data_IF_637765629327
#
_entry.id   IF_637765629327
#
_cell.length_a   1.000
_cell.length_b   1.000
_cell.length_c   1.000
_cell.angle_alpha   90.00
_cell.angle_beta   90.00
_cell.angle_gamma   90.00
#
_symmetry.space_group_name_H-M   'P 1'
#
loop_
_entity.id
_entity.type
_entity.pdbx_description
1 polymer ?
#
# COMPACT_ATOMS: atom_id res chain seq x y z
N UNK A 1 17.66 -19.05 11.19
CA UNK A 1 16.94 -20.31 10.15
C UNK A 1 17.58 -20.52 8.84
N UNK A 2 18.32 -20.36 8.11
CA UNK A 2 18.79 -20.46 6.77
C UNK A 2 20.09 -20.54 6.85
N UNK A 3 20.79 -20.53 8.21
CA UNK A 3 22.20 -21.12 8.23
C UNK A 3 22.07 -22.51 9.04
N UNK A 4 20.79 -22.52 9.51
CA UNK A 4 20.22 -23.80 9.78
C UNK A 4 19.89 -25.04 9.20
N UNK A 5 20.06 -24.46 7.59
CA UNK A 5 19.61 -25.25 6.46
C UNK A 5 18.22 -25.39 6.42
N UNK A 6 16.82 -24.45 6.99
CA UNK A 6 15.90 -24.61 6.56
C UNK A 6 15.76 -23.54 4.99
N UNK A 7 14.68 -24.07 4.81
CA UNK A 7 14.21 -23.79 2.98
C UNK A 7 13.04 -22.42 4.22
N UNK A 8 13.78 -20.83 3.85
CA UNK A 8 12.83 -19.95 4.98
C UNK A 8 11.74 -18.92 3.25
N UNK A 9 10.24 -19.23 3.95
CA UNK A 9 9.68 -18.68 3.39
C UNK A 9 8.68 -17.10 3.80
N UNK A 10 9.39 -15.82 3.78
CA UNK A 10 9.26 -14.96 4.55
C UNK A 10 7.88 -14.28 4.49
N UNK A 11 7.36 -13.99 5.70
CA UNK A 11 6.12 -13.59 6.11
C UNK A 11 5.89 -12.17 7.35
N UNK A 12 7.17 -11.94 6.98
CA UNK A 12 6.60 -10.72 7.82
C UNK A 12 5.81 -10.04 8.45
N UNK A 13 4.84 -10.04 9.41
CA UNK A 13 3.89 -9.36 9.56
C UNK A 13 3.40 -7.81 9.57
N UNK A 14 4.77 -7.34 9.85
CA UNK A 14 4.55 -5.65 9.24
C UNK A 14 4.90 -5.14 7.89
N UNK A 15 4.55 -6.02 6.74
CA UNK A 15 4.90 -6.19 5.78
C UNK A 15 3.90 -6.95 4.47
N UNK A 16 3.47 -8.12 5.24
CA UNK A 16 2.93 -9.48 4.48
C UNK A 16 1.24 -9.70 5.05
N UNK A 17 1.52 -9.89 6.28
CA UNK A 17 -0.17 -9.04 6.77
C UNK A 17 -1.12 -8.52 6.71
N UNK A 18 -2.34 -9.13 5.68
CA UNK A 18 -3.44 -8.84 4.98
C UNK A 18 -4.38 -8.37 5.89
N UNK A 19 -4.84 -9.33 6.90
CA UNK A 19 -5.14 -8.67 8.27
C UNK A 19 -5.31 -7.51 8.77
N UNK A 20 -3.99 -6.41 8.37
CA UNK A 20 -3.77 -5.15 8.80
C UNK A 20 -4.54 -4.09 8.22
N UNK A 21 -4.56 -3.20 8.74
CA UNK A 21 -5.35 -2.32 7.74
C UNK A 21 -4.75 -1.63 6.81
N UNK A 22 -5.15 -1.04 6.01
CA UNK A 22 -4.56 -0.08 4.62
C UNK A 22 -3.86 0.87 4.80
N UNK A 23 -4.12 1.66 5.80
CA UNK A 23 -4.14 3.00 6.23
C UNK A 23 -4.50 3.09 7.46
N UNK A 24 -3.78 3.88 8.78
CA UNK A 24 -4.12 4.79 9.97
C UNK A 24 -5.19 4.90 9.61
N UNK A 25 -6.64 5.03 9.61
CA UNK A 25 -7.66 5.32 9.83
C UNK A 25 -8.60 4.71 10.98
N UNK A 26 -9.35 5.15 11.88
CA UNK A 26 -10.08 4.22 13.18
C UNK A 26 -11.44 3.61 12.34
N UNK A 27 -12.02 3.87 10.73
CA UNK A 27 -12.72 3.53 10.29
C UNK A 27 -12.69 1.78 9.36
N UNK A 28 -10.88 1.84 9.52
CA UNK A 28 -10.37 0.79 8.89
C UNK A 28 -10.49 -0.85 9.23
N UNK A 29 -10.85 -1.30 8.72
CA UNK A 29 -10.40 -2.91 9.06
C UNK A 29 -9.26 -3.38 9.68
N UNK A 30 -9.04 -4.24 10.34
CA UNK A 30 -8.25 -4.98 10.51
C UNK A 30 -7.57 -4.76 12.38
N UNK A 31 -6.57 -6.07 12.14
CA UNK A 31 -5.56 -6.19 13.16
C UNK A 31 -4.50 -5.75 13.43
N UNK A 32 -3.72 -4.92 13.86
CA UNK A 32 -2.61 -4.47 14.56
C UNK A 32 -1.73 -4.36 15.43
N UNK A 33 -1.70 -5.77 15.41
CA UNK A 33 -0.29 -6.08 16.69
C UNK A 33 0.81 -5.36 15.86
N UNK A 34 1.91 -6.06 14.99
CA UNK A 34 2.64 -5.72 14.50
C UNK A 34 2.84 -4.26 13.55
N UNK A 35 1.98 -4.00 12.67
CA UNK A 35 2.02 -2.72 12.18
C UNK A 35 1.24 -1.62 11.99
N UNK A 36 0.95 -0.78 12.12
CA UNK A 36 -0.50 0.49 12.01
C UNK A 36 -1.30 0.36 10.73
N UNK A 37 -0.33 -0.04 9.71
CA UNK A 37 -0.81 -0.32 8.16
C UNK A 37 0.15 -1.19 6.99
N UNK A 38 -0.56 -1.32 5.91
CA UNK A 38 -0.20 -2.09 5.00
C UNK A 38 -0.66 -1.78 3.76
N UNK A 39 -0.56 -0.93 3.52
CA UNK A 39 -0.92 -0.14 1.98
C UNK A 39 -0.23 -1.08 0.93
N UNK A 40 -0.39 -0.87 -0.35
CA UNK A 40 -0.25 -1.17 -1.74
C UNK A 40 1.30 -1.12 -1.94
N UNK A 41 1.70 0.38 -1.57
CA UNK A 41 2.56 1.19 -1.36
C UNK A 41 3.90 0.37 -0.66
N UNK A 42 3.40 0.24 0.54
CA UNK A 42 4.19 -0.44 1.73
C UNK A 42 4.73 -2.15 0.97
N UNK A 43 4.11 -2.51 0.28
CA UNK A 43 4.21 -4.09 -0.14
C UNK A 43 4.72 -3.91 -1.01
N UNK A 44 4.70 -3.18 -1.94
CA UNK A 44 5.90 -3.11 -3.27
C UNK A 44 7.11 -2.98 -2.74
N UNK A 45 7.29 -2.02 -1.60
CA UNK A 45 8.48 -1.42 -1.55
C UNK A 45 9.18 -2.13 -0.11
N UNK A 46 8.61 -3.35 -0.15
CA UNK A 46 9.30 -4.57 0.89
C UNK A 46 10.28 -5.37 0.08
N UNK A 47 11.28 -5.41 0.75
CA UNK A 47 12.51 -5.74 0.34
C UNK A 47 13.43 -7.06 1.14
N UNK A 48 12.47 -8.38 0.17
CA UNK A 48 12.30 -9.57 1.32
C UNK A 48 14.09 -10.14 1.35
N UNK A 49 14.49 -9.62 0.14
CA UNK A 49 15.56 -10.86 0.16
C UNK A 49 17.03 -10.00 1.11
N UNK A 50 16.61 -8.52 1.18
CA UNK A 50 17.51 -7.49 2.14
C UNK A 50 17.54 -7.24 2.96
N UNK A 51 16.69 -7.81 3.99
CA UNK A 51 16.24 -7.36 5.43
C UNK A 51 16.66 -6.43 5.95
N UNK A 52 17.86 -6.04 6.44
CA UNK A 52 17.83 -4.48 7.13
C UNK A 52 17.80 -3.30 6.17
N UNK A 53 17.56 -3.35 4.57
CA UNK A 53 17.25 -1.93 3.89
C UNK A 53 15.99 -1.97 3.98
N UNK A 54 14.97 -2.55 4.62
CA UNK A 54 14.18 -2.13 4.90
C UNK A 54 13.98 -0.91 6.02
N UNK A 55 14.70 -0.51 6.87
CA UNK A 55 14.87 0.35 7.71
C UNK A 55 14.86 2.00 7.12
N UNK A 56 15.98 2.20 5.84
CA UNK A 56 15.83 3.21 4.74
C UNK A 56 14.29 3.51 4.21
N UNK A 57 13.45 2.71 4.02
CA UNK A 57 12.11 2.46 3.31
C UNK A 57 11.09 2.65 3.94
N UNK A 58 11.05 2.13 5.03
CA UNK A 58 9.50 1.94 6.07
C UNK A 58 9.77 2.55 7.43
N UNK A 59 9.06 2.33 8.18
CA UNK A 59 9.06 2.55 9.76
C UNK A 59 8.67 1.65 10.70
N UNK A 60 8.48 1.39 11.89
CA UNK A 60 7.64 0.81 12.79
C UNK A 60 6.64 0.82 12.77
N UNK A 61 6.13 0.20 13.77
CA UNK A 61 4.36 0.19 14.23
C UNK A 61 4.10 1.62 14.93
N UNK A 62 4.72 1.97 15.62
CA UNK A 62 4.64 3.33 16.07
C UNK A 62 4.77 4.58 15.35
N UNK A 63 5.43 4.71 14.33
CA UNK A 63 5.59 5.28 12.95
C UNK A 63 7.54 6.49 12.67
N UNK A 64 8.34 5.14 13.76
CA UNK A 64 9.33 5.80 14.60
C UNK A 64 10.65 5.25 13.11
N UNK A 65 11.75 5.69 13.35
CA UNK A 65 12.76 5.68 12.56
C UNK A 65 13.27 4.33 13.52
N UNK A 66 14.17 3.43 12.36
CA UNK A 66 14.52 1.93 13.31
C UNK A 66 16.24 1.93 12.32
N UNK A 67 16.93 0.83 12.99
CA UNK A 67 17.88 0.62 12.40
C UNK A 67 18.43 -0.90 12.59
N UNK A 68 19.06 -1.14 11.37
CA UNK A 68 18.99 -2.69 11.61
C UNK A 68 20.37 -3.33 10.53
N UNK A 69 21.26 -3.87 11.18
CA UNK A 69 22.24 -4.75 10.86
C UNK A 69 22.08 -5.95 10.41
N UNK A 70 22.85 -5.98 9.22
CA UNK A 70 22.60 -7.63 8.81
C UNK A 70 23.99 -8.37 9.20
N UNK A 71 23.84 -8.77 10.19
CA UNK A 71 24.77 -9.49 11.23
C UNK A 71 24.94 -11.35 11.13
N UNK A 72 23.83 -11.58 10.03
CA UNK A 72 24.20 -13.38 9.60
C UNK A 72 24.76 -13.29 8.33
N UNK A 73 25.03 -14.79 7.83
CA UNK A 73 25.53 -14.98 6.41
C UNK A 73 24.09 -14.90 5.92
N UNK A 74 23.94 -13.99 4.82
CA UNK A 74 22.86 -14.33 4.02
C UNK A 74 22.80 -15.40 3.13
N UNK A 75 22.05 -16.20 2.92
CA UNK A 75 22.36 -16.93 1.90
C UNK A 75 20.82 -17.40 0.96
N UNK A 76 20.41 -16.10 1.45
CA UNK A 76 19.13 -16.09 0.26
C UNK A 76 17.44 -16.75 1.11
N UNK A 77 16.63 -16.52 0.74
CA UNK A 77 15.28 -16.72 1.48
C UNK A 77 14.90 -17.57 -0.11
N UNK A 78 14.01 -18.62 -0.13
CA UNK A 78 13.08 -19.26 -0.82
C UNK A 78 11.79 -18.89 -1.39
N UNK A 79 11.29 -17.96 -0.59
CA UNK A 79 10.05 -17.09 -1.37
C UNK A 79 9.37 -15.81 -0.18
N UNK A 80 8.51 -15.69 -0.37
CA UNK A 80 7.38 -14.81 0.27
C UNK A 80 6.06 -15.13 -0.08
N UNK A 81 5.43 -15.37 1.30
CA UNK A 81 3.95 -15.66 1.42
C UNK A 81 3.38 -14.45 2.01
N UNK A 82 2.34 -14.15 1.67
CA UNK A 82 1.40 -12.27 1.94
C UNK A 82 0.11 -13.70 2.95
N UNK A 83 -0.02 -13.39 3.85
CA UNK A 83 -1.11 -14.18 4.84
C UNK A 83 -2.31 -13.37 5.52
N UNK A 84 -3.52 -13.54 5.49
CA UNK A 84 -4.64 -13.40 5.94
C UNK A 84 -5.29 -13.76 7.11
N UNK A 85 -5.29 -13.80 8.21
CA UNK A 85 -6.09 -14.02 9.53
C UNK A 85 -7.52 -13.09 9.85
N UNK A 86 -8.17 -14.54 9.72
CA UNK A 86 -9.70 -14.15 9.80
C UNK A 86 -10.72 -13.52 10.99
N UNK A 87 -10.08 -13.22 12.19
CA UNK A 87 -10.61 -13.04 13.64
C UNK A 87 -11.63 -11.85 13.05
N UNK A 88 -11.26 -10.91 12.16
CA UNK A 88 -11.95 -9.66 12.18
C UNK A 88 -12.91 -9.68 10.12
N UNK A 89 -12.43 -10.62 9.74
CA UNK A 89 -12.56 -10.83 8.42
C UNK A 89 -13.96 -12.33 8.29
N UNK A 90 -15.11 -11.70 8.27
CA UNK A 90 -16.12 -12.61 8.91
C UNK A 90 -17.08 -12.67 7.27
N UNK A 91 -16.60 -12.50 6.23
CA UNK A 91 -17.25 -12.63 4.98
C UNK A 91 -16.32 -12.77 3.54
N UNK A 92 -17.23 -12.85 3.05
CA UNK A 92 -15.97 -13.36 1.43
C UNK A 92 -15.85 -11.82 1.06
N UNK A 93 -16.40 -11.32 0.65
CA UNK A 93 -16.31 -9.46 0.39
C UNK A 93 -15.08 -9.14 1.34
N UNK A 94 -14.89 -9.37 2.66
CA UNK A 94 -14.48 -8.53 3.69
C UNK A 94 -13.16 -9.06 3.93
N UNK A 95 -12.60 -10.48 2.83
CA UNK A 95 -11.95 -10.89 2.60
C UNK A 95 -11.27 -11.04 1.22
N UNK A 96 -11.93 -10.28 0.41
CA UNK A 96 -11.43 -9.37 -1.07
C UNK A 96 -11.13 -8.04 -0.66
N UNK A 97 -11.90 -7.27 -0.13
CA UNK A 97 -11.45 -6.31 0.66
C UNK A 97 -10.17 -6.07 1.15
N UNK A 98 -9.70 -7.20 1.70
CA UNK A 98 -8.61 -6.95 3.05
C UNK A 98 -7.32 -7.30 1.61
N UNK A 99 -7.71 -8.21 1.07
CA UNK A 99 -6.52 -8.51 0.29
C UNK A 99 -6.07 -8.10 -1.14
N UNK A 100 -7.07 -7.61 -2.15
CA UNK A 100 -7.26 -6.96 -3.29
C UNK A 100 -7.48 -5.00 -2.88
N UNK A 101 -6.04 -4.07 -3.40
CA UNK A 101 -5.60 -4.61 -4.64
C UNK A 101 -3.86 -5.15 -4.31
N UNK A 102 -3.61 -4.99 -2.67
CA UNK A 102 -1.94 -5.15 -2.22
C UNK A 102 -1.58 -6.81 -2.58
N UNK A 103 -2.73 -7.58 -3.05
CA UNK A 103 -1.94 -8.67 -3.38
C UNK A 103 -1.16 -9.03 -4.68
N UNK A 104 -1.70 -7.53 -5.45
CA UNK A 104 -0.94 -7.31 -6.57
C UNK A 104 0.73 -7.07 -6.62
N UNK A 105 1.09 -5.62 -5.63
CA UNK A 105 2.43 -5.97 -5.60
C UNK A 105 3.16 -6.75 -4.53
N UNK A 106 2.77 -8.19 -3.96
CA UNK A 106 3.08 -9.01 -3.23
C UNK A 106 3.28 -9.82 -4.54
N UNK A 107 2.41 -10.02 -5.76
CA UNK A 107 3.04 -10.86 -6.71
C UNK A 107 3.98 -10.67 -7.46
N UNK A 108 3.55 -8.52 -7.14
CA UNK A 108 5.32 -8.42 -7.79
C UNK A 108 6.62 -8.67 -7.19
N UNK A 109 6.47 -8.45 -5.99
CA UNK A 109 7.96 -8.62 -5.07
C UNK A 109 8.05 -10.34 -5.18
N UNK A 110 7.47 -10.72 -5.53
CA UNK A 110 7.40 -12.42 -5.32
C UNK A 110 8.13 -13.05 -6.73
N UNK A 111 8.38 -12.17 -7.44
CA UNK A 111 8.14 -12.60 -8.98
C UNK A 111 9.34 -11.53 -9.44
N UNK A 112 9.28 -10.72 -9.16
CA UNK A 112 10.81 -9.62 -10.02
C UNK A 112 11.70 -9.35 -8.42
N UNK A 113 12.74 -9.32 -8.81
CA UNK A 113 13.73 -8.37 -8.07
C UNK A 113 13.92 -7.18 -8.76
N UNK A 114 13.34 -5.80 -8.03
CA UNK A 114 13.99 -4.37 -8.87
C UNK A 114 15.26 -4.05 -8.31
N UNK A 115 15.47 -3.11 -9.18
CA UNK A 115 16.98 -2.32 -9.27
C UNK A 115 17.42 -1.68 -7.85
N UNK A 116 16.66 -1.26 -7.16
CA UNK A 116 16.70 -0.62 -6.06
C UNK A 116 16.64 -1.26 -4.43
N UNK A 117 16.12 -3.03 -5.03
CA UNK A 117 16.90 -4.33 -4.26
C UNK A 117 17.92 -4.58 -3.54
N UNK A 118 18.83 -3.94 -2.95
CA UNK A 118 20.21 -3.83 -3.16
C UNK A 118 20.85 -5.70 -2.45
N UNK A 119 22.02 -5.87 -2.69
CA UNK A 119 22.48 -7.41 -2.46
C UNK A 119 22.68 -6.82 -1.47
N UNK A 120 22.39 -7.68 -0.30
CA UNK A 120 23.05 -7.57 1.18
C UNK A 120 24.22 -8.21 1.06
N UNK A 121 24.78 -7.34 1.96
CA UNK A 121 26.17 -7.12 2.76
C UNK A 121 26.30 -7.23 4.15
N UNK A 122 26.99 -8.11 4.17
CA UNK A 122 27.38 -8.27 5.83
C UNK A 122 27.79 -7.24 6.79
N UNK A 123 27.40 -7.31 7.78
CA UNK A 123 27.88 -6.12 8.38
C UNK A 123 27.65 -5.00 8.11
N UNK A 124 26.78 -4.24 7.06
CA UNK A 124 26.32 -2.98 6.80
C UNK A 124 25.10 -2.62 7.99
N UNK A 125 24.73 -1.62 8.53
CA UNK A 125 24.02 -1.13 9.10
C UNK A 125 23.05 0.13 8.29
N UNK A 126 22.02 -0.01 8.10
CA UNK A 126 20.65 1.07 7.87
C UNK A 126 19.76 1.44 8.85
N UNK A 127 20.20 2.85 8.48
CA UNK A 127 19.35 3.54 9.97
C UNK A 127 17.84 4.69 9.29
N UNK A 128 17.52 4.50 9.54
CA UNK A 128 16.07 5.08 9.10
C UNK A 128 16.16 6.22 9.62
N UNK A 129 16.49 7.42 8.23
CA UNK A 129 16.56 9.02 7.96
C UNK A 129 17.66 9.50 8.84
N UNK A 130 18.92 8.57 8.55
CA UNK A 130 20.30 8.62 8.51
C UNK A 130 21.29 8.38 7.32
N UNK A 131 20.75 6.92 6.70
CA UNK A 131 21.57 6.30 5.70
C UNK A 131 21.05 6.66 4.51
N UNK A 132 21.71 6.65 3.54
CA UNK A 132 20.90 6.70 2.18
C UNK A 132 21.29 6.05 1.05
N UNK A 133 21.65 4.74 1.00
CA UNK A 133 21.99 3.47 0.87
C UNK A 133 21.02 2.87 -0.83
N UNK A 134 19.92 3.04 -0.21
CA UNK A 134 18.24 3.08 -0.85
C UNK A 134 18.23 3.63 -2.11
N UNK A 135 18.18 3.48 -2.92
CA UNK A 135 17.59 4.31 -4.43
C UNK A 135 16.01 4.77 -4.27
N UNK A 136 15.60 5.61 -3.36
CA UNK A 136 14.20 5.86 -2.95
C UNK A 136 13.66 6.75 -4.12
N UNK A 137 14.46 7.01 -4.86
CA UNK A 137 13.71 8.11 -6.35
C UNK A 137 13.28 6.92 -7.16
N UNK A 138 14.63 6.09 -7.74
CA UNK A 138 13.93 4.70 -8.11
C UNK A 138 12.73 4.08 -7.90
N UNK A 139 12.97 3.35 -6.69
CA UNK A 139 11.66 2.88 -5.87
C UNK A 139 10.53 3.51 -6.21
N UNK A 140 10.72 4.96 -6.09
CA UNK A 140 9.10 5.94 -6.02
C UNK A 140 9.07 5.78 -7.75
N UNK A 141 9.61 5.85 -8.68
CA UNK A 141 9.63 5.63 -10.07
C UNK A 141 8.84 4.18 -10.42
N UNK A 142 9.43 3.53 -9.88
CA UNK A 142 8.84 2.20 -10.37
C UNK A 142 7.61 2.01 -9.48
N UNK A 143 6.94 2.24 -7.84
CA UNK A 143 5.90 2.35 -7.58
C UNK A 143 5.13 2.87 -8.19
N UNK A 144 5.74 4.59 -8.49
CA UNK A 144 4.76 5.51 -9.71
C UNK A 144 4.17 4.79 -10.90
N UNK A 145 4.87 3.91 -11.57
CA UNK A 145 4.15 3.25 -12.95
C UNK A 145 3.34 2.26 -12.46
N UNK A 146 4.00 1.11 -11.23
CA UNK A 146 2.43 -0.01 -11.20
C UNK A 146 1.79 0.56 -10.44
N UNK A 147 1.58 1.98 -9.69
CA UNK A 147 0.36 2.55 -9.42
C UNK A 147 -0.65 2.34 -10.41
N UNK A 148 -0.17 3.73 -11.39
CA UNK A 148 -0.77 3.65 -12.98
C UNK A 148 -1.60 2.73 -13.12
N UNK A 149 -0.35 1.15 -13.36
CA UNK A 149 -0.93 0.32 -13.81
C UNK A 149 -1.99 -0.74 -13.10
N UNK A 150 -2.08 -0.74 -11.92
CA UNK A 150 -3.33 -1.01 -10.90
C UNK A 150 -4.35 0.14 -11.86
N UNK A 151 -4.24 1.35 -11.25
CA UNK A 151 -5.49 2.15 -11.30
C UNK A 151 -5.94 2.01 -12.87
N UNK A 152 -5.23 2.29 -13.97
CA UNK A 152 -5.59 2.24 -15.16
C UNK A 152 -6.03 1.09 -15.99
N UNK A 153 -5.40 -0.30 -15.73
CA UNK A 153 -5.92 -1.35 -15.99
C UNK A 153 -6.35 -2.58 -15.12
N UNK A 154 -5.55 -2.81 -14.44
CA UNK A 154 -5.58 -4.02 -13.64
C UNK A 154 -6.62 -4.02 -12.68
N UNK A 155 -6.91 -3.12 -12.13
CA UNK A 155 -8.54 -2.57 -11.47
C UNK A 155 -10.01 -2.87 -12.05
N UNK A 156 -9.94 -2.86 -13.33
CA UNK A 156 -11.25 -2.88 -14.25
C UNK A 156 -11.23 -4.31 -14.47
N UNK A 157 -9.84 -5.39 -14.55
CA UNK A 157 -10.04 -6.42 -14.87
C UNK A 157 -10.49 -7.26 -13.34
N UNK A 158 -9.77 -6.59 -12.52
CA UNK A 158 -10.49 -6.99 -10.83
C UNK A 158 -12.55 -6.96 -11.09
N UNK A 159 -12.62 -5.91 -11.53
CA UNK A 159 -13.81 -5.93 -11.79
C UNK A 159 -14.91 -6.76 -12.05
N UNK A 160 -14.36 -7.08 -13.48
CA UNK A 160 -14.84 -8.10 -14.41
C UNK A 160 -14.86 -9.74 -13.92
N UNK A 161 -13.97 -9.74 -12.66
CA UNK A 161 -14.06 -11.31 -12.16
C UNK A 161 -15.19 -11.25 -10.61
N UNK A 162 -15.88 -10.13 -10.36
CA UNK A 162 -16.64 -9.79 -9.48
C UNK A 162 -15.94 -9.44 -8.10
N UNK A 163 -15.49 -9.70 -7.85
CA UNK A 163 -13.97 -9.51 -6.14
C UNK A 163 -14.50 -8.02 -6.14
N UNK A 164 -14.54 -8.17 -4.73
CA UNK A 164 -15.03 -6.77 -3.72
C UNK A 164 -13.55 -5.92 -3.41
N UNK A 165 -12.67 -5.74 -4.01
CA UNK A 165 -10.96 -5.26 -3.62
C UNK A 165 -11.72 -3.76 -2.79
N UNK A 166 -11.01 -3.26 -2.33
CA UNK A 166 -10.33 -2.20 -1.74
C UNK A 166 -10.68 -0.58 -2.55
N UNK A 167 -11.67 -0.28 -3.08
CA UNK A 167 -11.14 1.29 -2.93
C UNK A 167 -10.53 2.29 -2.76
N UNK A 168 -9.22 2.98 -2.65
CA UNK A 168 -8.77 3.68 -1.77
C UNK A 168 -9.35 5.14 -1.40
N UNK A 169 -9.57 5.67 -0.37
CA UNK A 169 -10.54 7.10 -0.50
C UNK A 169 -9.48 7.96 -1.00
N UNK A 170 -10.02 9.10 -1.58
CA UNK A 170 -9.26 10.53 -2.10
C UNK A 170 -8.50 10.86 -1.27
N UNK A 171 -7.48 11.16 -1.47
CA UNK A 171 -6.96 12.39 -0.65
C UNK A 171 -6.99 13.84 -0.93
N UNK A 172 -7.52 15.12 -0.31
CA UNK A 172 -8.09 16.46 -0.83
C UNK A 172 -7.99 17.60 -0.09
N UNK A 173 -7.54 18.39 -0.45
CA UNK A 173 -6.97 20.00 0.07
C UNK A 173 -7.84 21.14 -0.51
N UNK A 174 -8.35 22.00 0.32
CA UNK A 174 -8.57 23.41 -0.51
C UNK A 174 -7.36 24.03 -0.73
N UNK A 175 -6.87 24.87 -1.53
CA UNK A 175 -5.72 25.11 -1.96
C UNK A 175 -6.13 26.67 -2.66
N UNK A 176 -6.19 27.60 -2.29
CA UNK A 176 -6.47 28.80 -2.67
C UNK A 176 -7.98 28.80 -3.09
N UNK A 177 -8.86 28.48 -2.24
CA UNK A 177 -10.46 28.41 -2.66
C UNK A 177 -10.81 27.11 -3.46
N UNK A 178 -9.79 26.24 -4.18
CA UNK A 178 -10.28 25.41 -4.72
C UNK A 178 -9.56 23.93 -4.58
N UNK A 179 -10.83 22.75 -4.63
CA UNK A 179 -10.45 21.75 -4.39
C UNK A 179 -9.17 21.06 -4.84
N UNK A 180 -8.21 20.31 -4.57
CA UNK A 180 -7.87 19.93 -5.33
C UNK A 180 -7.24 18.40 -4.44
N UNK A 181 -7.09 17.16 -5.33
CA UNK A 181 -7.56 15.84 -5.01
C UNK A 181 -6.37 15.20 -5.99
N UNK A 182 -5.81 13.76 -5.29
CA UNK A 182 -5.27 12.75 -5.91
C UNK A 182 -5.92 11.24 -5.22
N UNK A 183 -5.29 10.97 -5.45
CA UNK A 183 -5.69 8.98 -5.58
C UNK A 183 -4.44 7.55 -5.61
N UNK A 184 -4.44 6.74 -4.26
CA UNK A 184 -3.25 5.96 -4.54
C UNK A 184 -3.32 4.98 -5.66
N UNK A 185 -3.87 5.51 -6.60
CA UNK A 185 -3.98 4.63 -8.28
C UNK A 185 -4.28 5.50 -8.72
N UNK A 186 -3.84 6.36 -9.09
CA UNK A 186 -3.70 7.01 -10.39
C UNK A 186 -4.62 6.51 -11.77
N UNK A 187 -5.50 7.14 -12.28
CA UNK A 187 -6.42 6.38 -13.08
C UNK A 187 -8.01 6.34 -12.53
N UNK A 188 -8.18 5.76 -11.56
CA UNK A 188 -9.40 5.95 -10.35
C UNK A 188 -9.95 7.45 -10.29
N UNK A 189 -11.32 7.33 -11.06
CA UNK A 189 -12.08 8.05 -10.97
C UNK A 189 -12.23 8.80 -9.36
N UNK A 190 -11.93 10.01 -8.88
CA UNK A 190 -12.68 10.42 -8.07
C UNK A 190 -14.34 11.61 -7.84
N UNK A 191 -14.79 11.56 -7.26
CA UNK A 191 -16.09 12.41 -7.11
C UNK A 191 -16.19 13.25 -5.85
N UNK A 192 -16.25 14.39 -6.01
CA UNK A 192 -16.90 14.99 -5.10
C UNK A 192 -18.36 15.89 -5.09
N UNK A 193 -19.07 16.09 -3.71
CA UNK A 193 -20.20 16.51 -3.23
C UNK A 193 -20.27 18.23 -2.79
N UNK A 194 -20.63 18.67 -3.04
CA UNK A 194 -20.90 20.24 -2.34
C UNK A 194 -22.32 20.13 -1.52
N UNK A 195 -23.13 19.45 -1.61
CA UNK A 195 -24.71 19.08 -1.09
C UNK A 195 -24.84 18.12 -0.06
N UNK A 196 -24.09 17.03 0.80
CA UNK A 196 -23.54 16.48 1.63
C UNK A 196 -24.30 15.02 1.50
N UNK A 197 -23.55 14.38 -0.03
CA UNK A 197 -23.93 13.31 -0.32
C UNK A 197 -24.98 12.92 -1.03
N UNK A 198 -25.60 14.54 -1.88
CA UNK A 198 -26.87 14.23 -2.35
C UNK A 198 -26.86 14.20 -3.87
N UNK A 199 -25.83 14.83 -4.28
CA UNK A 199 -25.56 14.54 -5.84
C UNK A 199 -23.53 14.62 -5.73
N UNK A 200 -23.47 13.82 -7.25
CA UNK A 200 -21.99 13.96 -6.74
C UNK A 200 -21.21 14.34 -8.48
N UNK A 201 -20.09 15.35 -8.60
CA UNK A 201 -19.65 15.46 -9.59
C UNK A 201 -18.04 14.80 -10.01
N UNK A 202 -18.23 14.44 -11.03
CA UNK A 202 -16.48 14.04 -11.23
C UNK A 202 -15.87 14.81 -11.31
N UNK A 203 -14.81 15.22 -10.23
CA UNK A 203 -13.16 15.84 -10.33
C UNK A 203 -12.73 15.76 -11.50
N UNK A 204 -12.09 16.54 -12.16
CA UNK A 204 -11.53 16.76 -13.32
C UNK A 204 -10.32 17.99 -13.37
N UNK A 205 -11.12 18.44 -12.70
CA UNK A 205 -9.44 20.26 -12.54
C UNK A 205 -10.05 20.60 -11.05
N UNK A 206 -9.00 21.72 -10.59
CA UNK A 206 -9.66 21.88 -9.35
C UNK A 206 -10.95 23.03 -9.57
N UNK A 207 -11.58 22.81 -8.38
CA UNK A 207 -13.04 23.85 -8.18
C UNK A 207 -12.79 24.40 -7.21
N UNK A 208 -13.71 25.85 -7.46
CA UNK A 208 -13.91 25.92 -6.36
C UNK A 208 -15.16 25.80 -5.27
N UNK A 209 -14.47 25.54 -4.11
CA UNK A 209 -15.81 25.31 -2.99
C UNK A 209 -14.97 25.75 -1.88
N UNK A 210 -16.06 25.61 -0.58
CA UNK A 210 -15.48 25.90 0.69
C UNK A 210 -15.66 24.60 1.90
N UNK A 211 -15.95 23.22 1.19
CA UNK A 211 -15.73 22.43 1.79
C UNK A 211 -16.58 21.34 0.70
N UNK A 212 -15.91 20.00 1.20
CA UNK A 212 -16.48 18.74 -0.42
C UNK A 212 -16.33 17.85 0.15
N UNK A 213 -16.86 16.83 0.27
CA UNK A 213 -16.95 15.43 0.59
C UNK A 213 -16.54 14.76 -0.71
N UNK A 214 -15.66 13.27 -1.03
CA UNK A 214 -14.88 12.64 -1.39
C UNK A 214 -15.32 11.55 -1.61
N UNK A 215 -15.17 10.90 -2.65
CA UNK A 215 -15.08 9.25 -2.72
C UNK A 215 -14.43 8.98 -4.05
N UNK A 216 -13.78 7.61 -4.09
CA UNK A 216 -13.27 7.01 -5.81
C UNK A 216 -14.45 6.41 -6.06
N UNK A 217 -14.35 6.03 -7.80
CA UNK A 217 -15.40 5.13 -8.17
C UNK A 217 -14.73 3.91 -8.39
N UNK A 218 -15.04 2.93 -8.89
CA UNK A 218 -14.74 1.60 -9.38
C UNK A 218 -14.69 2.01 -10.80
N UNK A 219 -13.34 1.24 -11.78
CA UNK A 219 -13.44 1.44 -13.23
C UNK A 219 -14.81 0.85 -13.96
N UNK A 220 -15.59 0.27 -13.44
CA UNK A 220 -16.94 0.17 -14.03
C UNK A 220 -18.15 0.36 -13.98
N UNK A 221 -17.89 1.66 -12.66
CA UNK A 221 -18.75 2.50 -12.12
C UNK A 221 -20.11 2.06 -10.99
N UNK A 222 -19.65 1.39 -10.50
CA UNK A 222 -20.73 0.94 -10.07
C UNK A 222 -20.25 0.75 -8.23
N UNK A 223 -18.83 0.74 -8.22
CA UNK A 223 -18.60 0.81 -6.53
C UNK A 223 -17.51 2.10 -6.46
N UNK A 224 -18.15 2.41 -4.90
CA UNK A 224 -17.37 3.44 -4.26
C UNK A 224 -16.59 3.07 -3.13
N UNK A 225 -15.52 4.15 -2.82
CA UNK A 225 -15.04 4.19 -1.28
C UNK A 225 -15.77 4.65 -0.46
N UNK A 226 -15.40 4.44 0.81
CA UNK A 226 -16.04 5.11 2.02
C UNK A 226 -15.84 7.14 1.51
N UNK A 227 -16.82 7.83 2.16
CA UNK A 227 -17.03 8.81 2.12
C UNK A 227 -15.62 9.59 2.74
N UNK A 228 -15.09 10.74 2.53
CA UNK A 228 -14.25 11.61 3.59
C UNK A 228 -14.41 12.69 3.34
N UNK A 229 -14.57 13.85 3.95
CA UNK A 229 -14.81 15.05 3.59
C UNK A 229 -13.08 16.33 3.90
N UNK A 230 -13.13 17.23 3.60
CA UNK A 230 -12.55 18.30 3.68
C UNK A 230 -12.96 19.83 3.45
N UNK A 231 -12.36 20.56 4.59
CA UNK A 231 -13.34 22.04 4.73
C UNK A 231 -11.92 22.46 4.85
#
# INVERSE_FOLDING_TARGET
MVEQGFEVVQSHPDYLYFDFPQEVNPKERGYYWATRYTDSKKVFKFSPNNLPQNAETSKDRDGNNFNIKGDTENRGYNGISGQLWSEVVRTDEQFEYMVFPRILPLAERAWHKASWELDYIKDREFKGGETTFVDTNEQQTEWIQFANIIGQRELAKIDSTGIQYRLPVPGGKIESGKLVTNVAFPGLEVQYSTDSGSSWVTWTKPVEVTSAELRTVSPDGKRFSRITSVK
#
